data_IF_293134235773
#
_entry.id   IF_293134235773
#
_cell.length_a   1.000
_cell.length_b   1.000
_cell.length_c   1.000
_cell.angle_alpha   90.00
_cell.angle_beta   90.00
_cell.angle_gamma   90.00
#
_symmetry.space_group_name_H-M   'P 1'
#
loop_
_entity.id
_entity.type
_entity.pdbx_description
1 polymer ?
#
# COMPACT_ATOMS: atom_id res chain seq x y z
N UNK A 1 -8.73 -10.43 -16.81
CA UNK A 1 -9.57 -10.47 -18.09
C UNK A 1 -10.97 -10.96 -17.87
N UNK A 2 -11.89 -10.60 -18.37
CA UNK A 2 -13.05 -11.15 -18.52
C UNK A 2 -13.74 -11.89 -19.80
N UNK A 3 -13.63 -13.21 -19.74
CA UNK A 3 -13.99 -13.93 -21.14
C UNK A 3 -15.37 -14.09 -20.94
N UNK A 4 -16.04 -14.27 -22.42
CA UNK A 4 -17.37 -14.38 -22.77
C UNK A 4 -18.06 -15.31 -22.64
N UNK A 5 -19.04 -15.58 -21.61
CA UNK A 5 -19.55 -16.59 -21.07
C UNK A 5 -19.25 -16.61 -19.57
N UNK A 6 -18.36 -15.83 -18.78
CA UNK A 6 -17.91 -15.58 -17.59
C UNK A 6 -19.33 -14.72 -16.74
N UNK A 7 -20.84 -15.56 -16.87
CA UNK A 7 -21.53 -14.63 -16.63
C UNK A 7 -21.92 -14.06 -14.86
N UNK A 8 -21.98 -13.28 -14.75
CA UNK A 8 -22.09 -12.03 -13.05
C UNK A 8 -21.11 -12.24 -12.25
N UNK A 9 -20.03 -11.93 -13.05
CA UNK A 9 -18.56 -11.77 -12.27
C UNK A 9 -18.45 -10.70 -11.81
N UNK A 10 -18.00 -10.74 -10.39
CA UNK A 10 -17.03 -9.22 -9.45
C UNK A 10 -16.24 -9.40 -9.29
N UNK A 11 -15.40 -8.02 -9.89
CA UNK A 11 -14.12 -7.63 -9.61
C UNK A 11 -14.02 -6.02 -8.35
N UNK A 12 -13.00 -6.35 -7.74
CA UNK A 12 -12.71 -4.76 -6.74
C UNK A 12 -11.29 -4.98 -7.06
N UNK A 13 -10.55 -4.01 -7.74
CA UNK A 13 -9.47 -4.01 -7.85
C UNK A 13 -8.75 -2.79 -7.17
N UNK A 14 -7.86 -2.63 -6.26
CA UNK A 14 -7.56 -1.29 -5.08
C UNK A 14 -6.02 -1.50 -5.44
N UNK A 15 -5.49 -0.09 -5.81
CA UNK A 15 -4.12 0.21 -5.64
C UNK A 15 -3.92 1.25 -5.39
N UNK A 16 -2.94 1.02 -4.23
CA UNK A 16 -2.74 2.05 -3.17
C UNK A 16 -1.45 2.46 -3.58
N UNK A 17 -1.11 3.59 -3.30
CA UNK A 17 0.36 4.23 -3.50
C UNK A 17 1.00 5.64 -2.16
N UNK A 18 2.26 4.94 -1.57
CA UNK A 18 2.53 5.75 -0.64
C UNK A 18 3.65 6.45 -0.81
N UNK A 19 4.13 7.92 -1.05
CA UNK A 19 5.38 7.95 -1.37
C UNK A 19 6.13 8.80 -0.10
N UNK A 20 7.60 8.09 0.06
CA UNK A 20 8.10 8.63 1.06
C UNK A 20 8.84 9.73 1.09
N UNK A 21 9.12 10.27 0.05
CA UNK A 21 10.13 11.46 0.12
C UNK A 21 9.33 12.19 -1.14
N UNK A 22 9.98 13.75 -1.36
CA UNK A 22 9.36 14.72 -2.42
C UNK A 22 10.02 14.46 -3.69
N UNK A 23 10.67 13.11 -3.91
CA UNK A 23 11.28 12.86 -5.19
C UNK A 23 10.51 12.06 -5.66
N UNK A 24 9.86 10.77 -4.62
CA UNK A 24 9.72 9.96 -4.97
C UNK A 24 8.02 10.01 -6.03
N UNK A 25 8.14 8.96 -6.81
CA UNK A 25 6.49 9.18 -8.14
C UNK A 25 6.55 7.43 -8.12
N UNK A 26 4.76 7.43 -8.43
CA UNK A 26 4.02 6.36 -8.22
C UNK A 26 3.91 6.49 -9.66
N UNK A 27 4.04 6.02 -11.22
CA UNK A 27 2.99 5.45 -12.06
C UNK A 27 2.06 4.11 -12.13
N UNK A 28 0.81 4.47 -12.16
CA UNK A 28 0.07 3.26 -12.11
C UNK A 28 -0.71 3.32 -13.45
N UNK A 29 -0.57 2.11 -14.46
CA UNK A 29 -1.29 1.80 -15.48
C UNK A 29 -2.49 0.64 -15.40
N UNK A 30 -4.03 0.77 -14.84
CA UNK A 30 -4.79 -0.23 -14.58
C UNK A 30 -4.76 -0.32 -16.25
N UNK A 31 -4.94 -1.91 -16.50
CA UNK A 31 -5.97 -2.71 -17.51
C UNK A 31 -6.35 -3.62 -17.12
N UNK A 32 -7.94 -3.55 -17.94
CA UNK A 32 -8.90 -4.32 -18.29
C UNK A 32 -9.52 -4.52 -19.38
N UNK A 33 -9.52 -6.10 -19.95
CA UNK A 33 -10.08 -6.30 -20.43
C UNK A 33 -11.72 -7.39 -20.40
N UNK A 34 -12.42 -6.73 -20.59
CA UNK A 34 -13.81 -7.19 -19.76
C UNK A 34 -14.99 -7.53 -21.46
N UNK A 35 -15.41 -8.69 -21.92
CA UNK A 35 -15.75 -9.63 -22.74
C UNK A 35 -17.28 -10.00 -22.50
N UNK A 36 -18.00 -9.53 -21.30
CA UNK A 36 -19.35 -10.11 -20.80
C UNK A 36 -19.92 -8.79 -20.21
N UNK A 37 -21.56 -8.86 -20.48
CA UNK A 37 -21.62 -7.40 -20.50
C UNK A 37 -22.49 -7.86 -18.48
N UNK A 38 -22.49 -8.40 -18.26
CA UNK A 38 -23.44 -8.40 -16.83
C UNK A 38 -22.15 -9.05 -15.68
N UNK A 39 -21.06 -8.15 -16.24
CA UNK A 39 -20.03 -8.47 -15.46
C UNK A 39 -19.87 -6.96 -14.27
N UNK A 40 -19.69 -7.04 -13.10
CA UNK A 40 -19.50 -5.71 -12.29
C UNK A 40 -18.13 -5.12 -11.87
N UNK A 41 -17.08 -4.60 -12.45
CA UNK A 41 -16.03 -4.13 -12.41
C UNK A 41 -16.21 -2.55 -11.40
N UNK A 42 -15.67 -2.72 -10.34
CA UNK A 42 -14.70 -1.74 -9.56
C UNK A 42 -13.22 -1.66 -9.54
N UNK A 43 -12.85 -0.23 -9.84
CA UNK A 43 -11.62 0.56 -9.85
C UNK A 43 -11.01 1.24 -8.93
N UNK A 44 -10.09 1.29 -7.89
CA UNK A 44 -10.11 2.07 -6.84
C UNK A 44 -8.35 2.60 -7.07
N UNK A 45 -8.11 4.08 -7.34
CA UNK A 45 -6.34 3.96 -7.31
C UNK A 45 -6.44 5.06 -6.32
N UNK A 46 -5.31 5.13 -5.14
CA UNK A 46 -5.21 6.24 -4.39
C UNK A 46 -3.46 6.45 -3.94
N UNK A 47 -2.90 7.85 -4.41
CA UNK A 47 -1.79 8.17 -3.87
C UNK A 47 -2.00 9.37 -3.11
N UNK A 48 -1.00 8.85 -1.55
CA UNK A 48 -0.80 9.17 -0.46
C UNK A 48 0.60 9.90 -0.29
N UNK A 49 1.17 10.51 0.37
CA UNK A 49 1.99 10.74 0.60
C UNK A 49 1.97 11.05 2.51
N UNK A 50 3.43 10.50 2.81
CA UNK A 50 3.69 10.28 4.03
C UNK A 50 3.42 12.54 4.66
N UNK A 51 1.94 12.24 5.78
CA UNK A 51 1.65 14.29 5.88
C UNK A 51 3.10 14.27 6.58
N UNK A 52 3.74 15.58 6.65
CA UNK A 52 4.44 15.97 7.87
C UNK A 52 4.10 16.25 9.29
N UNK A 53 2.30 16.12 9.08
CA UNK A 53 1.61 16.71 9.99
C UNK A 53 2.06 15.46 11.38
N UNK A 54 1.79 13.97 10.80
CA UNK A 54 2.02 13.17 11.43
C UNK A 54 3.02 12.40 11.41
N UNK A 55 4.37 12.68 10.56
CA UNK A 55 5.65 12.39 11.56
C UNK A 55 6.22 13.84 12.36
N UNK A 56 5.51 14.99 12.19
CA UNK A 56 5.80 16.17 13.75
C UNK A 56 4.88 15.81 15.04
N UNK A 57 3.79 15.20 14.81
CA UNK A 57 3.24 14.13 15.88
C UNK A 57 3.35 13.35 16.52
N UNK A 58 4.31 12.39 15.93
CA UNK A 58 5.34 11.13 16.00
C UNK A 58 6.27 11.32 16.72
N UNK A 59 6.99 12.86 15.97
CA UNK A 59 8.59 13.45 16.49
C UNK A 59 8.20 13.75 17.87
N UNK A 60 7.34 14.85 18.46
CA UNK A 60 6.50 15.81 19.32
C UNK A 60 6.68 14.70 20.35
N UNK A 61 5.91 13.40 20.36
CA UNK A 61 5.99 12.29 21.22
C UNK A 61 7.27 11.57 21.74
N UNK A 62 8.33 12.16 21.02
CA UNK A 62 9.85 11.36 21.25
C UNK A 62 10.11 10.32 20.21
N UNK A 63 9.33 9.82 19.37
CA UNK A 63 9.55 9.26 18.52
C UNK A 63 10.72 9.53 17.11
N UNK A 64 12.00 8.36 17.14
CA UNK A 64 12.85 8.89 16.46
C UNK A 64 11.84 9.05 14.79
N UNK A 65 12.42 9.96 14.23
CA UNK A 65 12.18 10.47 12.39
C UNK A 65 11.68 8.81 11.66
N UNK A 66 13.10 8.06 11.98
CA UNK A 66 13.13 7.03 11.34
C UNK A 66 11.90 6.03 11.72
N UNK A 67 11.81 6.00 12.91
CA UNK A 67 10.89 4.94 13.68
C UNK A 67 9.64 5.56 12.97
N UNK A 68 9.18 6.97 13.41
CA UNK A 68 7.89 7.33 12.79
C UNK A 68 7.92 7.07 11.09
N UNK A 69 8.67 7.44 10.63
CA UNK A 69 8.24 6.97 9.24
C UNK A 69 7.89 5.29 9.13
N UNK A 70 8.48 4.40 9.55
CA UNK A 70 8.35 2.87 10.04
C UNK A 70 7.36 2.36 10.40
N UNK A 71 6.30 3.34 11.19
CA UNK A 71 5.13 2.61 12.11
C UNK A 71 4.11 3.53 10.67
N UNK A 72 4.27 4.54 10.07
CA UNK A 72 3.06 5.04 9.38
C UNK A 72 3.46 4.01 8.00
N UNK A 73 4.61 3.33 7.01
CA UNK A 73 4.98 1.99 6.71
C UNK A 73 3.83 1.12 7.17
N UNK A 74 4.19 0.65 7.97
CA UNK A 74 3.45 -0.42 8.89
C UNK A 74 2.07 -0.60 8.76
N UNK A 75 1.35 0.59 9.05
CA UNK A 75 0.22 1.01 8.95
C UNK A 75 -0.48 0.89 8.03
N UNK A 76 0.19 1.24 6.88
CA UNK A 76 -0.56 1.52 5.44
C UNK A 76 0.07 0.16 4.94
N UNK A 77 0.63 -1.04 5.37
CA UNK A 77 0.77 -2.36 4.48
C UNK A 77 -0.09 -3.17 5.51
N UNK A 78 -0.62 -2.83 6.85
CA UNK A 78 -1.32 -3.81 7.80
C UNK A 78 -2.29 -4.65 7.19
N UNK A 79 -2.97 -4.21 6.00
CA UNK A 79 -4.11 -5.25 5.83
C UNK A 79 -3.73 -6.03 4.69
N UNK A 80 -2.16 -6.23 4.26
CA UNK A 80 -1.31 -6.83 3.47
C UNK A 80 -0.98 -7.81 4.85
N UNK A 81 -0.62 -7.48 5.27
CA UNK A 81 0.27 -7.95 6.28
C UNK A 81 -0.69 -8.75 7.30
N UNK A 82 -1.93 -8.63 7.37
CA UNK A 82 -2.91 -9.69 7.93
C UNK A 82 -3.23 -10.72 7.55
N UNK A 83 -3.42 -10.36 5.98
CA UNK A 83 -3.78 -11.97 5.32
C UNK A 83 -2.41 -12.88 4.80
N UNK A 84 -1.65 -12.36 5.60
CA UNK A 84 -0.22 -13.51 5.80
C UNK A 84 -0.04 -14.41 6.62
N UNK A 85 0.59 -15.64 6.58
CA UNK A 85 0.33 -16.39 8.14
C UNK A 85 1.45 -15.45 8.72
N UNK A 86 0.93 -15.63 10.25
CA UNK A 86 1.60 -15.10 11.40
C UNK A 86 3.25 -15.19 11.41
N UNK A 87 4.39 -16.25 10.76
CA UNK A 87 5.80 -16.49 10.87
C UNK A 87 6.53 -15.51 9.73
N UNK A 88 5.49 -15.48 8.53
CA UNK A 88 5.83 -14.40 7.22
C UNK A 88 5.35 -13.06 7.45
N UNK A 89 3.80 -12.44 8.53
CA UNK A 89 3.87 -10.98 9.15
C UNK A 89 4.96 -10.57 9.73
N UNK A 90 5.52 -11.59 10.38
CA UNK A 90 6.81 -11.16 11.34
C UNK A 90 8.39 -10.57 10.83
N UNK A 91 8.23 -11.45 9.77
CA UNK A 91 9.12 -11.18 8.71
C UNK A 91 9.43 -9.80 7.81
N UNK A 92 7.75 -9.87 7.60
CA UNK A 92 7.73 -8.19 6.33
C UNK A 92 7.95 -7.46 7.33
N UNK A 93 7.30 -7.49 8.67
CA UNK A 93 7.92 -6.11 9.39
C UNK A 93 8.88 -5.85 10.09
N UNK A 94 10.15 -7.22 9.71
CA UNK A 94 11.05 -6.67 10.38
C UNK A 94 12.11 -6.87 9.01
N UNK A 95 11.09 -7.07 7.92
CA UNK A 95 12.49 -6.40 6.25
C UNK A 95 12.04 -4.91 6.25
N UNK A 96 11.18 -4.38 6.28
CA UNK A 96 11.16 -3.20 6.36
C UNK A 96 11.35 -2.05 7.25
N UNK A 97 11.72 -2.51 8.53
CA UNK A 97 12.55 -1.54 9.40
C UNK A 97 14.34 -1.83 8.68
N UNK A 98 13.89 -3.07 8.34
CA UNK A 98 15.52 -3.01 8.12
C UNK A 98 15.88 -2.11 6.74
N UNK A 99 14.85 -1.68 5.97
CA UNK A 99 14.91 -1.14 4.34
C UNK A 99 14.96 0.14 5.24
N UNK A 100 13.90 0.60 5.86
CA UNK A 100 13.87 2.03 6.60
C UNK A 100 15.05 2.82 6.82
N UNK A 101 15.70 1.69 8.12
CA UNK A 101 17.54 2.29 8.36
C UNK A 101 18.19 2.55 7.23
N UNK A 102 17.67 1.76 5.96
CA UNK A 102 18.96 2.05 4.92
C UNK A 102 18.49 3.15 3.95
N UNK A 103 17.79 3.39 3.62
CA UNK A 103 16.95 4.22 2.87
C UNK A 103 16.99 5.74 2.93
N UNK A 104 16.67 6.28 4.51
CA UNK A 104 17.35 8.14 4.66
C UNK A 104 18.44 8.09 4.30
N UNK A 105 18.81 8.66 3.27
CA UNK A 105 19.77 9.09 2.79
C UNK A 105 20.48 9.71 1.45
#
# INVERSE_FOLDING_TARGET
DIAEGAHRVKSNVVCDALLLDETARSDTYPYMNIAEEDAQISHEASVSRIGEEQLFYLQSRGVAETEAQAMIVRGFIEPIAKELPMEYSVELNRLISLNMEGSVG
#
